data_IF_344671114266
#
_entry.id   IF_344671114266
#
_cell.length_a   1.000
_cell.length_b   1.000
_cell.length_c   1.000
_cell.angle_alpha   90.00
_cell.angle_beta   90.00
_cell.angle_gamma   90.00
#
_symmetry.space_group_name_H-M   'P 1'
#
loop_
_entity.id
_entity.type
_entity.pdbx_description
1 polymer ?
#
# COMPACT_ATOMS: atom_id res chain seq x y z
N UNK A 1 -12.54 2.63 -11.31
CA UNK A 1 -11.12 2.20 -10.47
C UNK A 1 -10.47 1.61 -11.13
N UNK A 2 -9.03 1.70 -10.93
CA UNK A 2 -8.04 1.18 -11.53
C UNK A 2 -6.90 0.45 -11.26
N UNK A 3 -7.03 0.45 -9.75
CA UNK A 3 -6.27 -1.00 -9.40
C UNK A 3 -6.25 -1.98 -10.03
N UNK A 4 -5.35 -2.94 -9.88
CA UNK A 4 -5.66 -4.15 -9.96
C UNK A 4 -6.32 -5.23 -9.54
N UNK A 5 -7.56 -5.79 -10.62
CA UNK A 5 -8.58 -6.39 -9.83
C UNK A 5 -8.01 -7.28 -8.65
N UNK A 6 -6.84 -8.01 -8.82
CA UNK A 6 -6.76 -9.21 -7.74
C UNK A 6 -6.25 -8.66 -6.56
N UNK A 7 -5.34 -7.18 -6.74
CA UNK A 7 -4.98 -6.71 -5.44
C UNK A 7 -6.28 -6.08 -4.92
N UNK A 8 -6.83 -5.32 -5.77
CA UNK A 8 -8.51 -4.91 -5.09
C UNK A 8 -9.39 -5.98 -4.06
N UNK A 9 -9.57 -7.66 -4.47
CA UNK A 9 -10.35 -8.52 -4.10
C UNK A 9 -9.63 -8.46 -2.69
N UNK A 10 -8.31 -8.65 -2.98
CA UNK A 10 -7.15 -9.06 -1.50
C UNK A 10 -7.36 -7.46 -0.37
N UNK A 11 -7.66 -6.47 -0.41
CA UNK A 11 -7.52 -5.34 -0.14
C UNK A 11 -9.01 -5.39 0.68
N UNK A 12 -10.02 -6.01 -0.49
CA UNK A 12 -11.58 -5.69 0.14
C UNK A 12 -11.55 -6.96 1.32
N UNK A 13 -11.42 -8.35 0.84
CA UNK A 13 -11.28 -9.39 1.67
C UNK A 13 -10.06 -9.23 3.15
N UNK A 14 -9.77 -8.14 3.25
CA UNK A 14 -8.51 -8.44 4.28
C UNK A 14 -9.28 -6.88 5.19
N UNK A 15 -9.78 -5.82 4.52
CA UNK A 15 -11.02 -4.87 5.40
C UNK A 15 -11.63 -5.19 6.41
N UNK A 16 -12.50 -6.64 5.27
CA UNK A 16 -13.40 -7.18 6.45
C UNK A 16 -12.84 -8.23 7.12
N UNK A 17 -12.11 -9.09 7.03
CA UNK A 17 -11.25 -9.88 8.25
C UNK A 17 -10.53 -8.81 9.32
N UNK A 18 -10.08 -7.82 9.22
CA UNK A 18 -9.64 -6.61 9.98
C UNK A 18 -10.82 -6.44 10.73
N UNK A 19 -11.75 -5.83 10.23
CA UNK A 19 -13.59 -5.54 11.04
C UNK A 19 -13.89 -6.56 11.55
N UNK A 20 -14.02 -7.50 11.30
CA UNK A 20 -14.33 -8.58 12.15
C UNK A 20 -13.86 -9.06 13.30
N UNK A 21 -12.68 -9.66 13.19
CA UNK A 21 -11.14 -9.58 14.06
C UNK A 21 -11.56 -8.60 15.36
N UNK A 22 -11.45 -7.18 14.85
CA UNK A 22 -11.50 -6.15 15.26
C UNK A 22 -12.82 -5.79 16.53
N UNK A 23 -14.29 -6.63 16.18
CA UNK A 23 -15.32 -6.66 16.81
C UNK A 23 -15.39 -8.02 17.51
N UNK A 24 -14.49 -9.53 17.18
CA UNK A 24 -14.46 -10.34 17.62
C UNK A 24 -13.75 -10.06 19.59
N UNK A 25 -12.53 -9.21 19.07
CA UNK A 25 -11.42 -9.26 19.96
C UNK A 25 -11.89 -7.76 20.91
N UNK A 26 -12.88 -6.93 20.57
CA UNK A 26 -13.72 -5.47 21.33
C UNK A 26 -12.23 -4.97 21.41
N UNK A 27 -11.93 -4.66 20.06
CA UNK A 27 -10.40 -3.64 19.98
C UNK A 27 -11.25 -2.71 19.11
N UNK A 28 -10.42 -1.29 19.51
CA UNK A 28 -10.99 0.11 18.82
C UNK A 28 -10.37 0.25 17.78
N UNK A 29 -10.37 -0.88 16.83
CA UNK A 29 -9.76 -0.51 14.82
C UNK A 29 -10.85 -0.80 13.85
N UNK A 30 -10.68 0.19 13.61
CA UNK A 30 -11.86 -0.08 11.79
C UNK A 30 -10.80 -0.01 10.86
N UNK A 31 -11.22 -0.90 9.66
CA UNK A 31 -10.58 -0.66 8.59
C UNK A 31 -11.41 -0.34 7.38
N UNK A 32 -11.02 0.89 6.45
CA UNK A 32 -11.85 1.64 5.71
C UNK A 32 -11.00 1.72 4.39
N UNK A 33 -11.57 1.46 3.35
CA UNK A 33 -10.96 1.73 2.02
C UNK A 33 -11.46 3.03 1.52
N UNK A 34 -10.41 4.00 0.88
CA UNK A 34 -10.71 5.29 1.06
C UNK A 34 -10.60 5.60 -0.88
N UNK A 35 -11.79 6.02 -1.17
CA UNK A 35 -11.83 6.40 -2.83
C UNK A 35 -11.64 7.51 -3.13
N UNK A 36 -11.43 8.04 -3.87
CA UNK A 36 -11.75 9.28 -4.63
C UNK A 36 -12.87 10.06 -4.87
N UNK A 37 -13.29 11.21 -4.94
CA UNK A 37 -14.63 11.36 -5.75
C UNK A 37 -14.89 11.06 -6.76
N UNK A 38 -15.91 10.70 -7.37
CA UNK A 38 -16.41 10.22 -8.55
C UNK A 38 -15.93 10.88 -9.61
N UNK A 39 -16.26 12.28 -9.67
CA UNK A 39 -15.17 13.33 -10.22
C UNK A 39 -14.43 13.31 -10.65
N UNK A 40 -13.27 13.06 -9.35
CA UNK A 40 -11.79 12.98 -9.77
C UNK A 40 -11.50 11.67 -10.08
N UNK A 41 -11.86 10.67 -10.54
CA UNK A 41 -11.55 9.15 -11.15
C UNK A 41 -10.89 9.49 -12.15
N UNK A 42 -10.03 8.32 -12.43
CA UNK A 42 -8.78 8.14 -13.54
C UNK A 42 -9.96 8.49 -14.94
N UNK A 43 -11.51 7.90 -15.11
CA UNK A 43 -11.84 7.41 -16.19
C UNK A 43 -12.99 8.80 -16.52
N UNK A 44 -13.65 9.78 -15.25
CA UNK A 44 -14.06 11.00 -14.85
C UNK A 44 -13.16 11.75 -15.57
N UNK A 45 -12.01 11.47 -15.39
CA UNK A 45 -11.22 12.70 -15.76
C UNK A 45 -10.63 12.40 -17.23
N UNK A 46 -10.30 11.61 -17.70
CA UNK A 46 -9.70 10.54 -19.32
C UNK A 46 -11.06 11.32 -20.13
N UNK A 47 -12.01 10.64 -20.11
CA UNK A 47 -12.92 10.15 -20.94
C UNK A 47 -14.17 11.26 -20.52
N UNK A 48 -14.54 11.64 -19.37
CA UNK A 48 -15.49 13.05 -19.65
C UNK A 48 -14.51 14.04 -19.46
N UNK A 49 -13.70 14.31 -19.56
CA UNK A 49 -12.89 15.64 -19.09
C UNK A 49 -11.97 15.74 -20.61
N UNK A 50 -11.33 14.85 -21.00
CA UNK A 50 -10.29 14.87 -22.03
C UNK A 50 -9.58 15.39 -21.49
N UNK A 51 -9.09 14.79 -19.75
CA UNK A 51 -7.74 15.06 -19.55
C UNK A 51 -6.95 14.08 -20.39
N UNK A 52 -5.80 14.72 -20.68
CA UNK A 52 -4.18 13.77 -21.35
C UNK A 52 -3.88 12.44 -20.13
N UNK A 53 -3.96 11.58 -20.74
CA UNK A 53 -3.04 10.50 -20.04
C UNK A 53 -1.78 10.78 -19.36
N UNK A 54 -1.61 10.02 -17.62
CA UNK A 54 -0.55 10.58 -17.43
C UNK A 54 0.66 10.26 -18.06
N UNK A 55 1.59 11.28 -18.33
CA UNK A 55 3.68 11.19 -18.89
C UNK A 55 4.37 11.29 -18.02
N UNK A 56 5.54 10.84 -18.46
CA UNK A 56 6.96 10.98 -17.45
C UNK A 56 7.26 12.05 -18.73
N UNK A 57 8.14 12.96 -18.25
CA UNK A 57 8.68 13.07 -17.13
C UNK A 57 7.64 14.42 -16.24
N UNK A 58 6.94 13.92 -14.93
CA UNK A 58 6.64 15.00 -13.90
C UNK A 58 4.69 15.12 -14.39
N UNK A 59 4.06 14.99 -15.68
CA UNK A 59 2.63 14.74 -15.30
C UNK A 59 1.64 13.76 -14.91
N UNK A 60 2.19 13.82 -13.43
CA UNK A 60 1.25 12.49 -12.40
C UNK A 60 0.15 13.19 -11.88
N UNK A 61 -0.81 13.84 -12.54
CA UNK A 61 -2.21 14.35 -11.80
C UNK A 61 -2.78 13.41 -11.09
N UNK A 62 -2.53 11.79 -11.41
CA UNK A 62 -3.45 11.03 -11.08
C UNK A 62 -2.79 10.56 -9.65
N UNK A 63 -1.65 10.69 -9.42
CA UNK A 63 -1.20 10.48 -7.88
C UNK A 63 -1.63 11.31 -6.82
N UNK A 64 -1.85 12.48 -6.98
CA UNK A 64 -2.33 13.73 -6.44
C UNK A 64 -4.25 13.09 -6.44
N UNK A 65 -4.88 12.85 -7.15
CA UNK A 65 -5.95 13.35 -7.12
C UNK A 65 -7.03 11.95 -7.13
N UNK A 66 -5.89 10.62 -6.82
CA UNK A 66 -6.28 9.42 -6.77
C UNK A 66 -5.93 8.51 -5.50
N UNK A 67 -5.16 9.35 -4.95
CA UNK A 67 -4.36 9.08 -3.62
C UNK A 67 -4.19 9.64 -2.86
N UNK A 68 -3.39 11.19 -3.06
CA UNK A 68 -3.34 12.24 -1.78
C UNK A 68 -4.26 12.77 -2.09
N UNK A 69 -5.16 13.35 -2.42
CA UNK A 69 -6.20 14.41 -2.41
C UNK A 69 -7.27 13.39 -0.96
N UNK A 70 -7.76 12.42 -1.44
CA UNK A 70 -8.52 11.20 -0.91
C UNK A 70 -8.24 11.03 0.20
N UNK A 71 -6.63 10.52 0.43
CA UNK A 71 -6.36 10.13 2.08
C UNK A 71 -6.47 11.82 3.03
N UNK A 72 -5.81 12.98 2.40
CA UNK A 72 -5.54 14.23 2.83
C UNK A 72 -6.66 14.80 3.54
N UNK A 73 -8.28 14.50 2.88
CA UNK A 73 -9.78 14.67 3.07
C UNK A 73 -9.94 13.62 4.32
N UNK A 74 -9.53 12.71 4.26
CA UNK A 74 -9.86 11.88 5.44
C UNK A 74 -9.52 12.25 6.70
N UNK A 75 -7.95 12.46 6.53
CA UNK A 75 -7.29 12.76 7.41
C UNK A 75 -7.20 14.26 8.57
N UNK A 76 -8.20 14.94 7.52
CA UNK A 76 -9.04 16.10 8.05
C UNK A 76 -10.25 15.72 8.89
N UNK A 77 -10.80 14.86 8.32
CA UNK A 77 -12.30 14.75 8.88
C UNK A 77 -11.66 13.79 9.95
N UNK A 78 -10.75 13.08 10.26
CA UNK A 78 -10.41 12.39 11.36
C UNK A 78 -9.90 13.64 12.69
N UNK A 79 -9.14 14.45 12.12
CA UNK A 79 -8.58 15.67 12.67
C UNK A 79 -9.56 16.87 13.21
N UNK A 80 -11.07 16.83 12.48
CA UNK A 80 -12.37 17.85 12.99
C UNK A 80 -12.75 16.64 13.95
N UNK A 81 -12.98 15.65 14.06
CA UNK A 81 -13.62 14.81 14.94
C UNK A 81 -12.56 14.12 16.70
N UNK A 82 -11.39 14.18 15.96
CA UNK A 82 -10.40 13.85 17.02
C UNK A 82 -8.89 15.13 18.03
N UNK A 83 -9.37 16.21 17.10
CA UNK A 83 -8.81 17.18 16.96
C UNK A 83 -7.40 17.27 16.71
N UNK A 84 -6.30 15.88 17.31
CA UNK A 84 -5.01 15.50 16.56
C UNK A 84 -4.81 13.96 16.08
N UNK A 85 -3.94 13.58 15.23
CA UNK A 85 -3.84 12.34 15.14
C UNK A 85 -2.15 12.17 14.84
N UNK A 86 -2.04 10.71 14.37
CA UNK A 86 -1.05 10.03 14.61
C UNK A 86 -0.96 9.06 13.18
N UNK A 87 -0.11 9.91 12.01
CA UNK A 87 -0.56 8.94 11.09
C UNK A 87 0.72 7.82 11.03
N UNK A 88 0.92 7.04 10.54
CA UNK A 88 1.35 5.70 11.04
C UNK A 88 2.63 5.14 9.10
N UNK A 89 3.14 4.84 8.60
CA UNK A 89 3.57 4.92 7.38
C UNK A 89 4.51 3.85 7.80
N UNK A 90 4.37 2.69 7.09
CA UNK A 90 5.06 1.64 6.58
C UNK A 90 6.15 2.07 5.75
N UNK A 91 6.99 3.10 5.64
CA UNK A 91 8.11 3.55 4.69
C UNK A 91 9.10 2.69 5.32
N UNK A 92 10.03 2.53 3.95
CA UNK A 92 11.36 2.21 4.94
C UNK A 92 12.44 2.75 3.86
N UNK A 93 13.45 2.98 4.47
CA UNK A 93 14.87 3.51 3.76
C UNK A 93 15.44 2.62 2.80
N UNK A 94 14.94 1.35 2.82
CA UNK A 94 15.40 0.19 2.27
C UNK A 94 14.95 0.05 1.02
N UNK A 95 13.57 0.63 0.74
CA UNK A 95 12.91 0.33 -0.48
C UNK A 95 13.41 1.40 -1.57
N UNK A 96 14.24 2.43 -1.59
CA UNK A 96 14.82 3.14 -2.66
C UNK A 96 15.76 4.20 -2.36
N UNK A 97 16.31 5.02 -2.84
CA UNK A 97 17.25 5.64 -2.86
C UNK A 97 17.00 7.21 -2.68
N UNK A 98 15.22 7.21 -3.68
CA UNK A 98 14.75 8.14 -3.07
C UNK A 98 13.92 8.60 -1.99
N UNK A 99 13.40 7.16 -2.01
CA UNK A 99 12.51 7.28 -0.62
C UNK A 99 13.26 7.65 0.50
N UNK A 100 14.39 6.42 0.33
CA UNK A 100 15.56 7.16 1.81
C UNK A 100 15.88 8.49 1.73
N UNK A 101 16.63 9.24 0.90
CA UNK A 101 16.34 10.75 0.60
C UNK A 101 15.15 11.69 1.56
N UNK A 102 13.88 11.39 0.96
CA UNK A 102 12.74 12.08 1.44
C UNK A 102 12.65 11.75 2.30
N UNK A 103 12.60 10.35 3.55
CA UNK A 103 12.86 9.86 4.49
C UNK A 103 13.87 11.04 5.48
N UNK A 104 14.76 11.23 5.25
CA UNK A 104 16.50 11.77 6.29
C UNK A 104 15.70 12.75 5.88
N UNK A 105 15.36 13.21 4.79
CA UNK A 105 14.75 15.07 4.84
C UNK A 105 13.69 15.52 5.58
N UNK A 106 12.79 14.71 5.97
CA UNK A 106 11.77 14.75 6.85
C UNK A 106 12.25 14.60 8.54
N UNK A 107 12.82 13.95 8.41
CA UNK A 107 13.12 13.21 9.97
C UNK A 107 14.04 14.36 10.77
N UNK A 108 13.25 14.99 11.71
CA UNK A 108 13.60 16.19 12.72
C UNK A 108 14.21 15.14 13.69
N UNK A 109 15.18 15.40 13.88
CA UNK A 109 16.55 14.61 14.71
C UNK A 109 16.16 14.80 16.43
N UNK A 110 16.03 13.51 16.80
CA UNK A 110 15.52 13.18 18.33
C UNK A 110 14.11 13.07 18.76
N UNK A 111 13.81 13.53 17.77
CA UNK A 111 11.83 13.28 17.56
C UNK A 111 11.01 11.94 16.87
N UNK A 112 10.10 10.85 17.90
CA UNK A 112 9.57 10.19 17.14
C UNK A 112 8.51 10.54 15.98
N UNK A 113 7.91 11.70 16.56
CA UNK A 113 6.78 12.29 15.69
C UNK A 113 7.21 13.64 15.24
N UNK A 114 7.12 13.58 13.46
CA UNK A 114 7.25 14.43 12.24
C UNK A 114 5.80 15.16 12.44
N UNK A 115 6.05 16.54 12.49
CA UNK A 115 4.48 17.27 11.66
C UNK A 115 4.40 17.19 10.45
N UNK A 116 3.22 17.28 9.92
CA UNK A 116 2.67 16.66 8.55
C UNK A 116 2.38 17.81 7.99
N UNK A 117 3.72 17.81 6.54
CA UNK A 117 4.18 18.83 6.27
C UNK A 117 2.88 20.03 5.67
N UNK A 118 1.71 19.72 5.40
CA UNK A 118 0.26 20.22 4.25
C UNK A 118 -0.75 20.10 5.49
N UNK A 119 -0.58 19.46 6.44
CA UNK A 119 -2.02 19.42 7.22
C UNK A 119 -1.36 19.11 8.77
N UNK A 120 -2.30 20.24 9.62
CA UNK A 120 -2.13 21.01 10.91
C UNK A 120 -2.79 19.92 11.49
N UNK A 121 -1.83 19.89 12.52
CA UNK A 121 -2.16 19.24 13.84
C UNK A 121 -2.33 17.14 13.12
N UNK A 122 -1.35 17.07 12.48
CA UNK A 122 -1.43 15.81 12.03
C UNK A 122 0.24 15.56 12.09
N UNK A 123 0.50 13.93 12.80
CA UNK A 123 2.04 13.64 12.42
C UNK A 123 2.45 12.37 12.21
N UNK A 124 3.18 12.41 11.90
CA UNK A 124 3.48 11.37 10.73
C UNK A 124 4.86 10.66 12.05
N UNK A 125 4.60 9.31 11.72
CA UNK A 125 5.28 8.31 12.94
C UNK A 125 6.00 7.10 11.83
N UNK A 126 7.20 6.92 11.15
CA UNK A 126 8.02 5.85 10.74
C UNK A 126 8.68 4.81 11.44
N UNK A 127 7.46 3.58 12.21
CA UNK A 127 8.12 2.58 12.92
C UNK A 127 9.28 1.72 11.78
N UNK A 128 8.86 1.57 10.80
CA UNK A 128 9.65 0.87 9.98
C UNK A 128 10.93 1.14 9.25
N UNK A 129 11.36 2.41 9.44
CA UNK A 129 12.59 2.88 8.50
C UNK A 129 13.70 2.56 8.51
N UNK A 130 14.13 1.65 9.52
CA UNK A 130 15.13 0.95 9.75
C UNK A 130 15.41 -0.78 9.25
N UNK A 131 14.11 -1.32 8.82
CA UNK A 131 13.93 -2.56 8.37
C UNK A 131 13.83 -3.07 7.23
N UNK A 132 15.00 -3.78 7.35
CA UNK A 132 15.23 -4.89 5.94
C UNK A 132 14.17 -5.44 5.24
N UNK A 133 13.82 -5.90 4.02
CA UNK A 133 12.63 -6.10 3.14
C UNK A 133 12.89 -7.65 4.09
N UNK A 134 13.92 -8.73 4.18
CA UNK A 134 14.01 -9.69 4.22
C UNK A 134 13.39 -9.98 5.78
N UNK A 135 13.63 -9.25 6.91
CA UNK A 135 12.87 -9.31 7.91
C UNK A 135 11.96 -9.13 7.96
N UNK A 136 10.57 -8.15 7.38
CA UNK A 136 9.89 -7.77 7.49
C UNK A 136 8.69 -9.24 6.79
N UNK A 137 9.65 -10.03 5.48
CA UNK A 137 8.72 -11.09 5.42
C UNK A 137 8.95 -12.41 5.97
N UNK A 138 10.07 -12.27 7.00
CA UNK A 138 10.69 -13.31 8.14
C UNK A 138 8.82 -13.02 9.09
N UNK A 139 9.05 -11.65 9.58
CA UNK A 139 7.90 -11.60 10.48
C UNK A 139 6.82 -12.01 10.57
N UNK A 140 6.07 -11.36 9.07
CA UNK A 140 4.90 -11.60 8.35
C UNK A 140 4.29 -13.19 7.78
N UNK A 141 5.58 -14.01 7.78
CA UNK A 141 5.55 -16.22 7.47
C UNK A 141 5.60 -16.59 8.50
N UNK A 142 6.15 -15.96 9.93
CA UNK A 142 5.90 -16.10 11.13
C UNK A 142 4.26 -17.28 11.15
N UNK A 143 4.56 -17.99 11.98
CA UNK A 143 3.30 -18.48 12.72
C UNK A 143 2.47 -18.90 11.82
N UNK A 144 2.99 -19.76 10.92
CA UNK A 144 2.26 -20.43 9.65
C UNK A 144 1.91 -19.10 8.19
N UNK A 145 1.98 -18.05 8.52
CA UNK A 145 2.14 -16.92 7.85
C UNK A 145 0.73 -16.78 7.71
N UNK A 146 -0.43 -16.97 9.21
CA UNK A 146 -1.35 -16.65 9.07
C UNK A 146 -1.17 -14.79 10.06
N UNK A 147 -1.68 -13.79 9.56
CA UNK A 147 -2.56 -12.61 10.55
C UNK A 147 -2.72 -12.60 11.34
N UNK A 148 -2.78 -11.47 12.31
CA UNK A 148 -3.51 -11.76 13.82
C UNK A 148 -5.64 -11.95 13.30
N UNK A 149 -5.79 -10.92 12.00
CA UNK A 149 -7.15 -11.23 11.15
C UNK A 149 -7.36 -12.03 10.75
N UNK A 150 -6.58 -13.29 10.29
CA UNK A 150 -6.70 -14.45 9.82
C UNK A 150 -6.67 -14.58 8.28
N UNK A 151 -5.58 -13.61 8.00
CA UNK A 151 -5.29 -13.41 6.37
C UNK A 151 -3.90 -13.86 6.28
N UNK A 152 -3.94 -14.71 4.90
CA UNK A 152 -2.83 -15.74 4.61
C UNK A 152 -2.01 -15.02 4.31
N UNK A 153 -0.25 -14.74 5.01
CA UNK A 153 0.17 -14.02 4.43
C UNK A 153 1.03 -14.51 3.06
N UNK A 154 1.25 -15.48 3.29
CA UNK A 154 1.62 -17.04 2.07
C UNK A 154 1.01 -16.08 0.90
N UNK A 155 -0.02 -15.92 0.73
CA UNK A 155 -1.11 -15.27 -0.65
C UNK A 155 -0.53 -14.37 -0.97
N UNK A 156 0.00 -13.19 0.06
CA UNK A 156 0.56 -12.12 -0.47
C UNK A 156 1.91 -12.40 -0.59
N UNK A 157 2.99 -13.00 -0.14
CA UNK A 157 3.92 -13.39 -0.59
C UNK A 157 4.14 -13.72 -2.14
N UNK A 158 2.86 -14.60 -2.58
CA UNK A 158 3.23 -15.34 -3.89
C UNK A 158 2.67 -13.72 -5.21
N UNK A 159 1.75 -13.65 -4.25
CA UNK A 159 1.50 -11.73 -5.19
C UNK A 159 2.78 -11.17 -5.36
N UNK A 160 3.16 -11.07 -4.66
CA UNK A 160 4.82 -10.09 -4.61
C UNK A 160 5.89 -11.14 -5.56
N UNK A 161 5.89 -12.63 -5.75
CA UNK A 161 6.67 -12.66 -6.48
C UNK A 161 6.17 -13.12 -8.00
N UNK A 162 5.08 -12.71 -8.05
CA UNK A 162 4.36 -12.53 -9.43
C UNK A 162 3.85 -14.30 -9.69
N UNK A 163 3.56 -15.33 -8.76
CA UNK A 163 3.07 -16.46 -8.78
C UNK A 163 1.90 -16.87 -8.66
N UNK A 164 1.04 -18.17 -9.21
CA UNK A 164 -0.26 -18.25 -9.07
C UNK A 164 -0.31 -18.35 -7.46
N UNK A 165 -1.53 -17.98 -7.11
CA UNK A 165 -2.45 -18.64 -6.07
C UNK A 165 -3.00 -19.62 -5.62
N UNK A 166 -3.28 -20.65 -6.54
CA UNK A 166 -3.58 -21.66 -6.09
C UNK A 166 -3.42 -22.58 -5.37
N UNK A 167 -4.16 -22.96 -4.28
CA UNK A 167 -4.43 -23.54 -3.14
C UNK A 167 -3.65 -24.85 -3.02
N UNK A 168 -3.32 -25.17 -3.72
CA UNK A 168 -2.32 -26.57 -3.95
C UNK A 168 -1.05 -26.52 -3.58
N UNK A 169 -0.77 -25.21 -3.75
CA UNK A 169 0.95 -25.07 -3.64
C UNK A 169 1.45 -24.55 -2.75
N UNK A 170 0.64 -24.19 -1.32
CA UNK A 170 0.81 -23.83 0.14
C UNK A 170 1.86 -24.31 1.17
N UNK A 171 1.76 -25.49 0.55
CA UNK A 171 2.48 -27.08 1.40
C UNK A 171 4.06 -26.36 1.68
N UNK A 172 4.32 -26.06 3.27
CA UNK A 172 5.59 -26.41 3.61
C UNK A 172 6.89 -26.22 2.68
N UNK A 173 6.99 -25.25 1.99
CA UNK A 173 8.52 -25.24 1.17
C UNK A 173 8.79 -24.05 2.26
N UNK A 174 10.81 -24.49 2.73
CA UNK A 174 11.92 -23.79 3.63
C UNK A 174 11.72 -22.52 2.69
N UNK A 175 11.43 -21.57 3.13
CA UNK A 175 11.53 -19.84 2.53
C UNK A 175 12.68 -20.38 1.76
N UNK A 176 13.11 -19.67 0.59
CA UNK A 176 14.14 -19.54 0.38
C UNK A 176 14.82 -18.07 0.34
N UNK A 177 15.43 -17.65 1.15
CA UNK A 177 15.86 -16.50 1.73
C UNK A 177 16.60 -15.96 -0.21
N UNK A 178 16.72 -16.31 -1.29
CA UNK A 178 17.23 -15.98 -2.67
C UNK A 178 15.89 -15.81 -3.10
N UNK A 179 14.64 -16.20 -2.76
CA UNK A 179 13.29 -15.86 -3.54
C UNK A 179 12.62 -14.84 -2.62
N UNK A 180 13.01 -13.99 -2.07
CA UNK A 180 12.61 -12.75 -1.10
C UNK A 180 12.49 -11.48 -1.98
N UNK A 181 11.18 -10.73 -2.60
CA UNK A 181 11.00 -10.38 -3.42
C UNK A 181 11.66 -9.11 -3.29
N UNK A 182 12.62 -8.74 -4.19
CA UNK A 182 13.19 -7.87 -4.13
C UNK A 182 12.37 -6.19 -4.71
N UNK A 183 11.57 -5.58 -4.06
CA UNK A 183 10.65 -4.75 -4.15
C UNK A 183 10.71 -3.84 -5.32
N UNK A 184 11.89 -4.01 -5.82
CA UNK A 184 11.98 -3.16 -7.17
C UNK A 184 11.08 -3.75 -8.12
N UNK A 185 10.84 -5.32 -8.10
CA UNK A 185 10.24 -5.62 -9.62
C UNK A 185 8.59 -5.49 -9.40
N UNK A 186 8.19 -5.87 -8.31
CA UNK A 186 6.90 -6.16 -7.90
C UNK A 186 5.82 -4.60 -8.54
N UNK A 187 5.07 -4.25 -8.88
CA UNK A 187 4.27 -3.20 -8.48
C UNK A 187 2.55 -3.40 -9.13
N UNK A 188 2.32 -2.98 -7.53
CA UNK A 188 0.54 -2.92 -7.35
C UNK A 188 0.27 -1.87 -7.80
N UNK A 189 0.24 -1.40 -9.24
CA UNK A 189 -0.12 -0.05 -9.77
C UNK A 189 -1.29 -0.46 -10.43
N UNK A 190 -1.76 0.72 -10.97
CA UNK A 190 -2.96 0.95 -11.58
C UNK A 190 -3.04 0.08 -13.07
N UNK A 191 -3.51 -0.94 -13.40
CA UNK A 191 -3.42 -1.45 -14.64
C UNK A 191 -3.20 -1.02 -15.89
N UNK A 192 -3.86 0.38 -15.82
CA UNK A 192 -3.66 1.04 -17.07
C UNK A 192 -2.95 2.37 -17.05
N UNK A 193 -1.95 2.04 -15.86
CA UNK A 193 -0.71 2.99 -15.69
C UNK A 193 0.35 3.17 -16.64
N UNK A 194 0.52 4.71 -17.62
CA UNK A 194 1.18 4.57 -18.75
C UNK A 194 2.44 5.47 -18.09
N UNK A 195 2.98 5.65 -17.04
CA UNK A 195 3.51 6.15 -16.38
C UNK A 195 5.14 4.80 -16.21
N UNK A 196 4.18 3.40 -17.00
CA UNK A 196 5.48 2.16 -16.82
C UNK A 196 5.29 1.78 -18.11
N UNK A 197 6.61 1.71 -18.53
CA UNK A 197 7.06 0.88 -19.88
C UNK A 197 6.27 -0.63 -20.15
N UNK A 198 6.21 -1.35 -18.80
CA UNK A 198 5.97 -2.88 -18.53
C UNK A 198 5.51 -3.03 -16.67
N UNK A 199 4.37 -3.58 -16.77
CA UNK A 199 3.96 -4.33 -15.73
C UNK A 199 4.21 -5.53 -15.65
N UNK A 200 5.25 -6.22 -15.00
CA UNK A 200 5.54 -7.85 -15.06
C UNK A 200 4.78 -8.57 -13.97
N UNK A 201 4.15 -7.88 -13.21
CA UNK A 201 3.35 -8.27 -12.06
C UNK A 201 1.71 -8.72 -12.73
N UNK A 202 1.26 -7.29 -13.48
CA UNK A 202 0.15 -7.68 -14.65
C UNK A 202 0.35 -8.82 -15.69
N UNK A 203 1.75 -9.18 -15.91
CA UNK A 203 1.98 -9.98 -17.27
C UNK A 203 2.07 -11.39 -16.83
N UNK A 204 2.62 -11.41 -15.52
CA UNK A 204 2.29 -12.98 -15.02
C UNK A 204 1.06 -13.08 -15.02
N UNK A 205 -0.29 -12.69 -14.88
CA UNK A 205 -1.53 -13.01 -14.50
C UNK A 205 -2.03 -13.03 -16.18
N UNK A 206 -1.36 -12.36 -16.90
CA UNK A 206 -2.48 -12.21 -18.47
C UNK A 206 -1.95 -13.80 -19.00
N UNK A 207 -0.54 -14.05 -19.19
CA UNK A 207 0.46 -14.92 -19.40
C UNK A 207 -0.37 -16.76 -19.48
N UNK A 208 -0.89 -16.66 -18.36
CA UNK A 208 -1.53 -18.26 -17.52
C UNK A 208 -3.09 -18.55 -17.81
#
# INVERSE_FOLDING_TARGET
MVENPIVKKYMHESSEKISSASKAQKLNIQAEIIYPDIHQTFWARVIGLGYPTPEPPGFRWCTERLKINPMNKFVEECIKTNGEIIILLGVRKAESAARSRSISEKEIAGYLLNPHNNINNAYVYNPLTEIENSLVWEYLLKDNGISPWGTSMKQLFSLYQGEDLSEEQSVLGEIDEKKIPITGNSRFGCWCCTLVKEDKSLQSFINK
#
